data_IF_417775429994
#
_entry.id   IF_417775429994
#
_cell.length_a   1.000
_cell.length_b   1.000
_cell.length_c   1.000
_cell.angle_alpha   90.00
_cell.angle_beta   90.00
_cell.angle_gamma   90.00
#
_symmetry.space_group_name_H-M   'P 1'
#
loop_
_entity.id
_entity.type
_entity.pdbx_description
1 polymer ?
#
# COMPACT_ATOMS: atom_id res chain seq x y z
N UNK A 1 7.12 -70.54 -30.02
CA UNK A 1 6.44 -69.58 -28.85
C UNK A 1 6.62 -68.04 -29.53
N UNK A 2 5.56 -66.92 -29.80
CA UNK A 2 5.35 -66.12 -30.00
C UNK A 2 6.14 -65.35 -28.99
N UNK A 3 6.42 -63.73 -29.44
CA UNK A 3 6.97 -62.88 -28.74
C UNK A 3 7.87 -61.83 -29.39
N UNK A 4 6.50 -60.36 -30.07
CA UNK A 4 7.05 -59.27 -30.84
C UNK A 4 7.54 -58.37 -29.84
N UNK A 5 8.77 -57.51 -29.96
CA UNK A 5 8.69 -56.55 -29.17
C UNK A 5 9.75 -55.37 -30.18
N UNK A 6 9.19 -55.00 -31.04
CA UNK A 6 9.89 -53.74 -31.72
C UNK A 6 10.36 -52.63 -30.95
N UNK A 7 11.73 -52.52 -30.66
CA UNK A 7 12.15 -51.53 -30.51
C UNK A 7 12.04 -50.36 -31.65
N UNK A 8 11.30 -49.70 -31.64
CA UNK A 8 11.13 -48.69 -32.89
C UNK A 8 12.05 -47.75 -32.33
N UNK A 9 13.07 -47.34 -33.03
CA UNK A 9 14.04 -46.16 -33.37
C UNK A 9 12.95 -44.66 -33.11
N UNK A 10 13.30 -44.06 -32.29
CA UNK A 10 12.96 -43.17 -31.58
C UNK A 10 12.90 -41.64 -33.03
N UNK A 11 12.19 -41.58 -33.50
CA UNK A 11 12.07 -40.18 -34.09
C UNK A 11 12.48 -39.26 -33.88
N UNK A 12 13.40 -38.40 -33.98
CA UNK A 12 13.49 -37.00 -34.42
C UNK A 12 12.84 -36.14 -34.98
N UNK A 13 12.66 -34.52 -34.09
CA UNK A 13 11.30 -33.66 -34.70
C UNK A 13 9.88 -34.10 -34.09
N UNK A 14 9.75 -33.08 -33.39
CA UNK A 14 8.63 -32.52 -32.82
C UNK A 14 8.60 -31.83 -31.82
N UNK A 15 9.30 -30.68 -31.66
CA UNK A 15 9.06 -29.23 -30.62
C UNK A 15 7.12 -29.15 -30.34
N UNK A 16 7.37 -29.66 -29.09
CA UNK A 16 6.04 -29.67 -28.16
C UNK A 16 5.33 -28.66 -28.26
N UNK A 17 4.52 -28.00 -29.62
CA UNK A 17 3.41 -27.27 -29.00
C UNK A 17 2.45 -27.85 -28.26
N UNK A 18 2.85 -27.26 -27.07
CA UNK A 18 1.53 -27.35 -25.92
C UNK A 18 1.67 -25.92 -25.64
N UNK A 19 1.02 -25.38 -26.11
CA UNK A 19 0.14 -24.12 -26.49
C UNK A 19 -1.07 -24.46 -25.53
N UNK A 20 -1.08 -24.79 -23.92
CA UNK A 20 -2.10 -24.96 -23.61
C UNK A 20 -3.30 -23.84 -23.80
N UNK A 21 -4.16 -23.99 -24.81
CA UNK A 21 -5.65 -23.30 -24.45
C UNK A 21 -5.95 -23.32 -23.68
N UNK A 22 -6.88 -22.54 -22.68
CA UNK A 22 -8.24 -22.56 -22.49
C UNK A 22 -7.98 -21.06 -21.61
N UNK A 23 -9.05 -20.53 -22.63
CA UNK A 23 -9.01 -18.77 -22.20
C UNK A 23 -11.00 -18.63 -21.76
N UNK A 24 -10.83 -17.07 -21.36
CA UNK A 24 -10.52 -15.96 -20.96
C UNK A 24 -11.23 -15.74 -19.77
N UNK A 25 -10.55 -15.24 -18.50
CA UNK A 25 -10.65 -14.87 -16.88
C UNK A 25 -9.65 -13.65 -16.92
N UNK A 26 -10.41 -12.24 -17.75
CA UNK A 26 -10.42 -11.19 -17.42
C UNK A 26 -8.70 -10.39 -16.02
N UNK A 27 -8.30 -9.62 -16.85
CA UNK A 27 -7.96 -8.45 -16.18
C UNK A 27 -8.51 -8.39 -14.56
N UNK A 28 -7.20 -9.11 -14.16
CA UNK A 28 -6.56 -7.75 -12.90
C UNK A 28 -5.45 -7.21 -13.58
N UNK A 29 -5.52 -6.50 -14.28
CA UNK A 29 -5.74 -5.34 -14.00
C UNK A 29 -5.79 -5.38 -12.63
N UNK A 30 -4.53 -5.06 -11.85
CA UNK A 30 -4.19 -4.17 -10.65
C UNK A 30 -4.61 -3.01 -11.21
N UNK A 31 -5.68 -2.70 -10.87
CA UNK A 31 -6.26 -1.35 -11.03
C UNK A 31 -5.36 -0.36 -10.68
N UNK A 32 -4.45 0.31 -11.43
CA UNK A 32 -4.03 1.55 -11.07
C UNK A 32 -5.50 2.43 -10.90
N UNK A 33 -5.98 2.22 -9.82
CA UNK A 33 -7.27 2.65 -9.59
C UNK A 33 -6.72 4.28 -10.19
N UNK A 34 -6.83 4.76 -10.82
CA UNK A 34 -7.24 6.41 -10.92
C UNK A 34 -8.94 6.29 -10.38
N UNK A 35 -8.74 6.73 -8.88
CA UNK A 35 -9.89 7.28 -8.15
C UNK A 35 -10.04 8.86 -8.69
N UNK A 36 -10.91 8.84 -9.52
CA UNK A 36 -10.86 10.28 -10.21
C UNK A 36 -12.09 10.94 -9.11
N UNK A 37 -11.29 11.60 -8.35
CA UNK A 37 -12.21 12.69 -7.46
C UNK A 37 -13.79 12.84 -7.34
N UNK A 38 -13.83 12.72 -5.84
CA UNK A 38 -15.07 13.99 -5.23
C UNK A 38 -13.90 14.89 -4.80
N UNK A 39 -14.63 16.18 -5.03
CA UNK A 39 -13.41 17.13 -4.27
C UNK A 39 -13.03 16.58 -2.71
N UNK A 40 -12.48 15.59 -2.30
CA UNK A 40 -12.28 15.27 -1.21
C UNK A 40 -10.82 15.88 -0.79
N UNK A 41 -10.48 16.63 0.21
CA UNK A 41 -9.17 17.59 0.72
C UNK A 41 -8.33 16.29 0.54
N UNK A 42 -7.07 16.58 0.02
CA UNK A 42 -6.18 15.36 0.49
C UNK A 42 -4.62 15.87 1.20
N UNK A 43 -4.76 15.07 2.31
CA UNK A 43 -3.03 15.40 2.79
C UNK A 43 -1.89 14.86 2.33
N UNK A 44 -1.44 15.50 2.15
CA UNK A 44 0.12 15.00 2.02
C UNK A 44 1.23 15.27 3.47
N UNK A 45 1.95 14.07 3.03
CA UNK A 45 2.67 13.57 4.30
C UNK A 45 3.73 13.14 3.70
N UNK A 46 5.36 13.16 4.52
CA UNK A 46 6.45 12.61 4.72
C UNK A 46 6.84 12.21 5.37
N UNK A 47 7.63 11.01 5.54
CA UNK A 47 8.47 10.29 6.01
C UNK A 47 9.60 10.24 5.25
N UNK A 48 10.73 10.52 6.37
CA UNK A 48 12.07 10.87 5.49
C UNK A 48 11.84 10.94 3.78
N UNK A 49 12.16 9.64 3.49
CA UNK A 49 12.03 9.80 2.03
C UNK A 49 10.91 9.49 1.15
N UNK A 50 10.02 8.69 2.06
CA UNK A 50 8.83 8.33 1.50
C UNK A 50 7.71 9.48 1.31
N UNK A 51 7.18 9.92 0.53
CA UNK A 51 5.64 11.03 0.06
C UNK A 51 4.58 10.38 0.47
N UNK A 52 3.41 10.29 0.99
CA UNK A 52 2.13 9.74 0.58
C UNK A 52 1.30 11.39 0.72
N UNK A 53 0.30 10.62 -0.10
CA UNK A 53 -0.93 11.41 -0.39
C UNK A 53 -2.21 10.58 -0.14
N UNK A 54 -3.02 11.19 1.53
CA UNK A 54 -3.76 10.41 1.78
C UNK A 54 -5.22 11.35 1.45
N UNK A 55 -6.56 10.77 0.96
CA UNK A 55 -7.42 11.42 0.99
C UNK A 55 -8.32 11.42 2.52
N UNK A 56 -8.52 12.56 2.92
CA UNK A 56 -9.00 12.89 4.08
C UNK A 56 -10.76 12.53 4.17
N UNK A 57 -10.32 12.09 5.34
CA UNK A 57 -11.67 10.64 5.61
C UNK A 57 -11.92 10.77 7.04
N UNK A 58 -13.13 11.03 7.44
CA UNK A 58 -13.35 12.01 8.92
C UNK A 58 -13.29 10.39 9.79
N UNK A 59 -12.20 10.52 10.91
CA UNK A 59 -12.87 9.65 11.90
C UNK A 59 -11.52 8.03 11.65
N UNK A 60 -11.04 8.61 10.74
CA UNK A 60 -9.68 7.82 10.42
C UNK A 60 -8.40 8.14 10.85
N UNK A 61 -6.83 7.52 11.41
CA UNK A 61 -6.12 8.12 11.37
C UNK A 61 -5.33 8.35 9.73
N UNK A 62 -4.47 9.23 10.06
CA UNK A 62 -3.17 9.39 9.00
C UNK A 62 -2.90 7.91 8.74
N UNK A 63 -1.81 7.15 9.64
CA UNK A 63 -1.55 5.92 9.56
C UNK A 63 -2.51 5.08 8.26
N UNK A 64 -4.27 4.73 9.30
CA UNK A 64 -4.88 4.00 8.20
C UNK A 64 -5.32 4.37 7.14
N UNK A 65 -5.51 5.56 6.90
CA UNK A 65 -5.53 6.53 5.37
C UNK A 65 -4.52 6.30 4.35
N UNK A 66 -2.84 6.27 5.24
CA UNK A 66 -2.09 5.84 4.24
C UNK A 66 -1.37 4.18 4.00
N UNK A 67 -2.07 3.62 5.08
CA UNK A 67 -2.21 2.00 4.74
C UNK A 67 -3.07 1.72 3.89
N UNK A 68 -4.42 2.30 3.30
CA UNK A 68 -5.59 1.95 2.75
C UNK A 68 -4.95 2.44 1.01
N UNK A 69 -3.91 3.38 1.12
CA UNK A 69 -3.29 3.78 0.00
C UNK A 69 -2.03 3.04 -0.47
N UNK A 70 -1.75 1.88 0.49
CA UNK A 70 -0.16 0.98 0.22
C UNK A 70 0.60 1.87 0.55
N UNK A 71 0.80 3.20 1.30
CA UNK A 71 1.55 4.21 1.06
C UNK A 71 2.62 3.53 2.42
N UNK A 72 3.88 3.32 1.62
CA UNK A 72 5.09 2.80 2.29
C UNK A 72 5.64 2.99 3.62
N UNK A 73 5.27 3.88 4.37
CA UNK A 73 5.45 4.20 5.88
C UNK A 73 5.43 2.88 6.95
N UNK A 74 6.76 3.26 7.36
CA UNK A 74 7.16 2.78 8.18
C UNK A 74 5.79 2.71 9.62
N UNK A 75 5.82 2.05 10.63
CA UNK A 75 5.36 1.47 11.99
C UNK A 75 5.39 0.72 12.19
N UNK A 76 5.40 0.45 13.38
CA UNK A 76 5.48 -0.66 14.39
C UNK A 76 4.49 -0.83 15.41
N UNK A 77 3.73 0.04 16.61
CA UNK A 77 3.55 0.57 17.36
C UNK A 77 1.66 0.50 17.13
N UNK A 78 1.50 1.49 16.48
CA UNK A 78 0.42 1.98 16.60
C UNK A 78 -0.31 2.71 17.52
N UNK A 79 0.29 2.29 18.66
CA UNK A 79 0.05 3.10 20.14
C UNK A 79 0.45 4.54 20.53
N UNK A 80 1.41 5.30 19.71
CA UNK A 80 1.62 6.12 19.83
C UNK A 80 3.22 6.65 20.85
N UNK A 81 3.53 5.20 20.87
CA UNK A 81 4.92 5.19 22.18
C UNK A 81 5.82 5.11 21.62
N UNK A 82 6.17 4.38 20.41
CA UNK A 82 7.33 3.97 19.72
C UNK A 82 8.05 5.24 18.49
N UNK A 83 7.12 6.09 18.16
CA UNK A 83 7.42 7.04 17.48
C UNK A 83 7.67 7.15 15.81
N UNK A 84 8.22 5.85 15.36
CA UNK A 84 8.31 5.38 14.40
C UNK A 84 7.41 6.41 13.05
N UNK A 85 6.34 5.80 13.61
CA UNK A 85 5.29 6.54 12.29
C UNK A 85 5.24 7.85 11.88
N UNK A 86 6.38 8.88 12.72
CA UNK A 86 6.76 10.25 12.81
C UNK A 86 6.98 10.55 11.64
N UNK A 87 5.84 11.59 11.17
CA UNK A 87 6.05 12.27 9.42
C UNK A 87 6.01 13.60 9.52
N UNK A 88 6.28 13.94 8.85
CA UNK A 88 5.92 16.19 8.39
C UNK A 88 4.93 15.81 7.63
N UNK A 89 4.15 16.93 7.70
CA UNK A 89 2.63 17.09 6.96
C UNK A 89 3.12 18.36 6.03
N UNK A 90 3.22 18.10 4.86
CA UNK A 90 3.66 18.79 3.75
C UNK A 90 2.21 19.47 3.25
N UNK A 91 0.97 19.15 3.03
CA UNK A 91 -0.30 19.83 3.30
C UNK A 91 -1.45 19.18 3.78
N UNK A 92 -2.77 20.20 3.94
CA UNK A 92 -3.81 19.62 4.63
C UNK A 92 -3.29 19.35 6.33
N UNK A 93 -2.30 19.90 6.98
CA UNK A 93 -2.22 20.44 8.63
C UNK A 93 -4.08 20.79 8.84
N UNK A 94 -4.48 21.77 8.43
CA UNK A 94 -6.02 21.95 8.98
C UNK A 94 -7.08 21.41 9.27
N UNK A 95 -6.99 20.02 8.64
CA UNK A 95 -7.96 18.88 8.40
C UNK A 95 -7.49 17.92 9.40
N UNK A 96 -6.64 17.87 10.32
CA UNK A 96 -5.97 17.33 11.47
C UNK A 96 -5.93 17.46 12.74
N UNK A 97 -6.50 16.80 13.17
CA UNK A 97 -6.92 17.21 14.99
C UNK A 97 -5.39 18.23 15.90
N UNK A 98 -5.73 18.67 16.92
CA UNK A 98 -4.04 19.38 17.27
C UNK A 98 -2.91 17.83 17.99
N UNK A 99 -1.97 18.52 18.14
CA UNK A 99 -1.00 17.96 18.68
C UNK A 99 -1.55 16.77 20.02
N UNK A 100 -1.68 15.44 20.23
CA UNK A 100 -1.79 14.97 21.38
C UNK A 100 -1.09 14.92 22.44
N UNK A 101 -0.94 14.11 23.91
CA UNK A 101 -0.58 13.94 24.86
C UNK A 101 0.88 13.55 24.85
N UNK A 102 0.40 12.24 24.10
CA UNK A 102 1.43 10.91 23.56
C UNK A 102 2.67 11.86 22.22
N UNK A 103 1.73 12.51 21.40
CA UNK A 103 2.93 13.26 20.46
C UNK A 103 4.16 13.93 21.35
N UNK A 104 3.02 15.02 22.11
CA UNK A 104 4.29 16.20 22.89
C UNK A 104 5.02 15.29 23.72
N UNK A 105 5.04 14.44 24.33
CA UNK A 105 5.61 13.67 24.70
C UNK A 105 6.87 12.87 24.62
N UNK A 106 6.63 12.35 23.00
CA UNK A 106 7.77 11.75 21.88
C UNK A 106 8.56 12.40 21.49
N UNK A 107 7.82 13.44 20.53
CA UNK A 107 8.30 14.96 19.38
C UNK A 107 8.83 16.01 20.47
N UNK A 108 7.99 16.50 21.37
CA UNK A 108 8.16 17.60 22.04
C UNK A 108 8.02 18.98 20.90
N UNK A 109 8.51 19.68 20.94
CA UNK A 109 8.66 21.21 20.10
C UNK A 109 8.62 20.73 18.73
N UNK A 110 9.14 19.21 18.36
CA UNK A 110 9.26 18.83 16.82
C UNK A 110 7.86 19.64 15.95
N UNK A 111 8.39 19.76 14.67
CA UNK A 111 7.18 20.19 13.49
C UNK A 111 6.59 18.60 12.83
N UNK A 112 7.26 17.71 13.57
CA UNK A 112 6.92 16.63 13.03
C UNK A 112 5.43 16.16 14.20
N UNK A 113 5.15 14.86 13.42
CA UNK A 113 3.38 14.30 14.07
C UNK A 113 3.41 12.83 14.10
N UNK A 114 2.93 12.09 14.84
CA UNK A 114 2.58 10.72 14.72
C UNK A 114 1.42 10.12 14.04
N UNK A 115 1.62 10.12 12.85
CA UNK A 115 1.13 9.40 11.69
C UNK A 115 -0.14 8.53 12.55
N UNK A 116 -0.28 7.51 13.69
CA UNK A 116 -1.02 6.80 14.53
C UNK A 116 -1.76 7.72 15.42
N UNK A 117 -1.63 8.74 15.66
CA UNK A 117 -1.91 9.63 16.54
C UNK A 117 -2.84 10.90 15.71
N UNK A 118 -2.29 11.32 14.81
CA UNK A 118 -3.26 11.86 14.01
C UNK A 118 -4.63 11.63 13.34
N UNK A 119 -5.26 12.24 13.77
CA UNK A 119 -6.73 11.63 13.41
C UNK A 119 -7.42 13.04 12.88
N UNK A 120 -7.72 12.64 11.76
CA UNK A 120 -8.51 13.73 10.43
C UNK A 120 -9.84 13.73 10.78
N UNK A 121 -10.27 14.96 10.90
CA UNK A 121 -11.09 15.79 11.11
C UNK A 121 -11.88 16.88 10.31
N UNK A 122 -12.83 16.63 9.93
CA UNK A 122 -13.89 18.04 8.99
C UNK A 122 -14.85 18.44 9.25
#
# INVERSE_FOLDING_TARGET
MNKNWTVGSLIPGKEARFISEKPPVRSAEVKRQKTEMPQQAIVELRQGNTSCSVPVSSGTTLLDAALKQECGIQYKCRKGTCGQCAVEIVSGTSYLLGKNEAEQKKLGSSTLRLACQSVINV
#
